data_IF_947561774850
#
_entry.id   IF_947561774850
#
_cell.length_a   1.000
_cell.length_b   1.000
_cell.length_c   1.000
_cell.angle_alpha   90.00
_cell.angle_beta   90.00
_cell.angle_gamma   90.00
#
_symmetry.space_group_name_H-M   'P 1'
#
loop_
_entity.id
_entity.type
_entity.pdbx_description
1 polymer ?
#
# COMPACT_ATOMS: atom_id res chain seq x y z
N UNK A 1 -32.97 -9.53 40.21
CA UNK A 1 -32.36 -9.47 38.53
C UNK A 1 -30.68 -9.25 38.55
N UNK A 2 -29.68 -10.63 38.69
CA UNK A 2 -28.52 -10.55 39.28
C UNK A 2 -27.20 -9.67 38.57
N UNK A 3 -27.17 -8.42 39.15
CA UNK A 3 -26.03 -8.04 38.80
C UNK A 3 -24.97 -8.44 37.73
N UNK A 4 -24.12 -8.24 37.17
CA UNK A 4 -23.24 -8.79 35.94
C UNK A 4 -21.66 -8.97 37.23
N UNK A 5 -20.56 -10.05 37.03
CA UNK A 5 -19.96 -10.49 37.82
C UNK A 5 -18.84 -9.76 37.07
N UNK A 6 -18.53 -8.68 38.53
CA UNK A 6 -17.30 -8.15 37.91
C UNK A 6 -16.15 -8.63 37.87
N UNK A 7 -15.73 -9.62 38.23
CA UNK A 7 -14.52 -10.51 38.31
C UNK A 7 -14.43 -11.41 36.70
N UNK A 8 -15.91 -11.08 35.98
CA UNK A 8 -15.47 -11.63 34.92
C UNK A 8 -15.56 -10.45 33.72
N UNK A 9 -15.60 -9.28 34.07
CA UNK A 9 -15.80 -7.94 33.68
C UNK A 9 -13.82 -7.39 33.82
N UNK A 10 -13.42 -7.69 34.63
CA UNK A 10 -12.25 -7.54 35.29
C UNK A 10 -10.93 -8.05 34.22
N UNK A 11 -11.81 -9.65 34.73
CA UNK A 11 -10.51 -10.40 33.65
C UNK A 11 -10.35 -10.31 32.22
N UNK A 12 -11.68 -9.81 31.28
CA UNK A 12 -11.61 -9.28 30.02
C UNK A 12 -11.23 -8.20 30.00
N UNK A 13 -11.06 -6.98 30.62
CA UNK A 13 -10.43 -6.05 30.62
C UNK A 13 -9.02 -6.67 30.26
N UNK A 14 -8.29 -7.12 31.61
CA UNK A 14 -7.15 -7.71 31.87
C UNK A 14 -6.76 -7.97 30.07
N UNK A 15 -7.40 -9.38 30.07
CA UNK A 15 -6.76 -9.84 28.39
C UNK A 15 -7.12 -8.71 27.49
N UNK A 16 -7.89 -7.54 27.51
CA UNK A 16 -7.46 -6.80 26.52
C UNK A 16 -6.72 -5.70 26.28
N UNK A 17 -6.35 -5.64 27.50
CA UNK A 17 -5.38 -4.40 27.99
C UNK A 17 -3.96 -5.51 27.49
N UNK A 18 -3.64 -6.43 28.24
CA UNK A 18 -2.49 -7.09 27.67
C UNK A 18 -2.33 -7.73 26.18
N UNK A 19 -3.03 -7.85 25.55
CA UNK A 19 -3.14 -8.37 23.60
C UNK A 19 -2.71 -6.80 23.08
N UNK A 20 -3.78 -5.41 23.43
CA UNK A 20 -3.20 -3.89 23.48
C UNK A 20 -1.56 -3.60 23.42
N UNK A 21 -1.52 -4.21 24.62
CA UNK A 21 0.23 -3.91 25.30
C UNK A 21 1.16 -5.20 24.27
N UNK A 22 0.92 -6.44 23.50
CA UNK A 22 1.90 -7.19 23.41
C UNK A 22 0.98 -7.95 22.06
N UNK A 23 0.10 -7.83 21.42
CA UNK A 23 -0.41 -8.02 20.52
C UNK A 23 -0.51 -9.90 20.84
N UNK A 24 -0.65 -10.60 19.32
CA UNK A 24 -0.73 -12.47 19.56
C UNK A 24 0.13 -12.71 19.55
N UNK A 25 1.46 -11.69 19.27
CA UNK A 25 2.97 -12.62 18.65
C UNK A 25 3.69 -12.45 19.79
N UNK A 26 3.30 -10.82 20.85
CA UNK A 26 4.44 -10.42 21.75
C UNK A 26 6.17 -10.95 21.34
N UNK A 27 6.59 -9.99 20.22
CA UNK A 27 7.53 -10.25 19.86
C UNK A 27 8.51 -9.02 20.52
N UNK A 28 9.77 -8.86 20.68
CA UNK A 28 10.31 -8.07 21.08
C UNK A 28 10.99 -7.12 20.10
N UNK A 29 11.00 -5.48 20.75
CA UNK A 29 11.08 -4.52 19.83
C UNK A 29 11.71 -4.62 19.05
N UNK A 30 13.33 -5.06 18.40
CA UNK A 30 13.50 -5.05 17.82
C UNK A 30 13.15 -6.10 16.33
N UNK A 31 12.26 -6.98 16.71
CA UNK A 31 11.45 -7.68 15.86
C UNK A 31 11.00 -6.94 15.11
N UNK A 32 9.96 -6.06 15.64
CA UNK A 32 8.32 -5.56 14.82
C UNK A 32 9.94 -4.36 14.45
N UNK A 33 11.14 -3.91 14.68
CA UNK A 33 11.68 -3.00 13.90
C UNK A 33 11.89 -3.92 12.44
N UNK A 34 12.58 -5.05 12.64
CA UNK A 34 13.20 -6.08 11.36
C UNK A 34 11.82 -6.45 10.87
N UNK A 35 10.63 -6.49 11.25
CA UNK A 35 9.50 -6.97 10.36
C UNK A 35 9.19 -5.19 9.37
N UNK A 36 9.03 -4.02 10.12
CA UNK A 36 8.54 -2.70 9.68
C UNK A 36 9.48 -2.83 8.31
N UNK A 37 11.10 -2.87 8.62
CA UNK A 37 12.00 -2.80 7.14
C UNK A 37 11.83 -4.02 6.15
N UNK A 38 11.92 -5.15 6.26
CA UNK A 38 11.71 -6.24 5.49
C UNK A 38 10.27 -5.52 4.64
N UNK A 39 9.12 -5.61 5.27
CA UNK A 39 7.58 -5.57 4.26
C UNK A 39 7.83 -3.93 3.92
N UNK A 40 9.16 -2.79 4.19
CA UNK A 40 9.34 -1.85 3.73
C UNK A 40 9.97 -2.21 2.21
N UNK A 41 11.00 -3.17 2.49
CA UNK A 41 12.15 -3.09 1.35
C UNK A 41 11.27 -4.20 0.70
N UNK A 42 10.12 -5.02 0.89
CA UNK A 42 9.27 -5.38 -0.22
C UNK A 42 8.49 -4.88 -1.20
N UNK A 43 7.81 -3.74 -0.26
CA UNK A 43 6.85 -2.81 -0.91
C UNK A 43 8.18 -1.95 -1.99
N UNK A 44 9.28 -1.68 -1.44
CA UNK A 44 10.24 -0.80 -2.42
C UNK A 44 10.58 -1.44 -3.87
N UNK A 45 10.84 -2.99 -3.43
CA UNK A 45 11.15 -3.70 -4.75
C UNK A 45 9.89 -4.25 -5.50
N UNK A 46 8.55 -4.32 -4.90
CA UNK A 46 7.71 -4.36 -5.97
C UNK A 46 7.15 -3.19 -6.58
N UNK A 47 7.67 -1.85 -6.15
CA UNK A 47 7.32 -0.74 -7.32
C UNK A 47 8.47 -0.80 -8.00
N UNK A 48 9.62 -0.84 -7.68
CA UNK A 48 11.13 -1.19 -8.57
C UNK A 48 10.83 -1.67 -9.66
N UNK A 49 10.75 -3.18 -9.27
CA UNK A 49 11.21 -4.25 -10.15
C UNK A 49 9.63 -4.42 -11.32
N UNK A 50 8.23 -4.02 -10.15
CA UNK A 50 7.05 -4.71 -10.84
C UNK A 50 6.57 -3.56 -11.49
N UNK A 51 5.74 -2.77 -10.72
CA UNK A 51 5.66 -1.28 -11.35
C UNK A 51 6.11 -0.55 -12.41
N UNK A 52 7.67 -0.08 -11.86
CA UNK A 52 8.77 0.82 -12.54
C UNK A 52 9.62 -0.31 -13.97
N UNK A 53 10.03 -1.38 -13.70
CA UNK A 53 10.96 -1.74 -14.61
C UNK A 53 9.85 -2.76 -15.92
N UNK A 54 8.99 -3.86 -14.90
CA UNK A 54 8.78 -4.39 -15.54
C UNK A 54 7.13 -3.78 -16.40
N UNK A 55 5.93 -3.16 -15.56
CA UNK A 55 4.82 -2.55 -16.02
C UNK A 55 5.02 -1.21 -17.12
N UNK A 56 5.75 -0.04 -16.30
CA UNK A 56 5.83 1.00 -16.86
C UNK A 56 6.92 1.15 -17.97
N UNK A 57 8.10 0.45 -17.69
CA UNK A 57 9.13 0.80 -18.80
C UNK A 57 9.38 -0.79 -19.64
N UNK A 58 8.62 -1.83 -19.48
CA UNK A 58 9.20 -3.46 -20.37
C UNK A 58 10.66 -3.65 -20.19
N UNK A 59 11.38 -2.94 -18.77
CA UNK A 59 12.78 -3.28 -19.12
C UNK A 59 13.17 -5.09 -19.18
N UNK A 60 12.13 -5.60 -18.39
CA UNK A 60 12.25 -7.13 -18.08
C UNK A 60 10.83 -8.18 -18.35
N UNK A 61 11.05 -9.47 -18.55
CA UNK A 61 9.97 -9.72 -18.55
C UNK A 61 9.50 -10.83 -16.77
N UNK A 62 8.74 -11.01 -16.08
CA UNK A 62 8.42 -11.74 -15.10
C UNK A 62 7.54 -12.47 -15.11
N UNK A 63 8.27 -14.05 -14.35
CA UNK A 63 7.11 -14.94 -14.64
C UNK A 63 6.31 -15.14 -13.88
N UNK A 64 4.66 -15.92 -13.74
CA UNK A 64 3.77 -15.96 -13.19
C UNK A 64 3.87 -15.83 -11.53
N UNK A 65 4.55 -16.38 -11.21
CA UNK A 65 5.03 -16.20 -9.62
C UNK A 65 5.34 -15.12 -9.29
N UNK A 66 5.97 -14.51 -9.69
CA UNK A 66 6.52 -12.87 -8.65
C UNK A 66 6.21 -11.85 -9.34
N UNK A 67 5.27 -11.99 -10.22
CA UNK A 67 4.04 -11.12 -10.93
C UNK A 67 3.33 -11.21 -9.84
N UNK A 68 2.09 -12.44 -9.60
CA UNK A 68 0.86 -12.95 -8.74
C UNK A 68 1.39 -11.90 -7.06
N UNK A 69 2.58 -12.69 -6.48
CA UNK A 69 3.22 -12.01 -5.53
C UNK A 69 3.38 -10.44 -5.27
N UNK A 70 4.04 -9.77 -6.26
CA UNK A 70 4.11 -8.48 -6.43
C UNK A 70 2.45 -7.62 -6.50
N UNK A 71 2.25 -7.84 -7.31
CA UNK A 71 0.73 -7.54 -7.64
C UNK A 71 -0.34 -7.72 -6.18
N UNK A 72 -0.19 -8.74 -5.31
CA UNK A 72 -0.77 -9.23 -4.36
C UNK A 72 -0.38 -8.11 -3.16
N UNK A 73 0.56 -8.08 -2.78
CA UNK A 73 1.79 -7.42 -2.09
C UNK A 73 1.54 -5.69 -1.72
N UNK A 74 1.27 -5.48 -3.04
CA UNK A 74 0.98 -3.92 -3.73
C UNK A 74 -0.08 -3.66 -3.51
N UNK A 75 -1.18 -4.62 -3.55
CA UNK A 75 -2.55 -4.16 -3.30
C UNK A 75 -3.07 -4.09 -1.68
N UNK A 76 -2.27 -4.99 -0.92
CA UNK A 76 -2.06 -5.25 0.01
C UNK A 76 -1.90 -4.46 1.20
N UNK A 77 -0.65 -3.97 0.74
CA UNK A 77 0.56 -2.70 1.24
C UNK A 77 0.39 -1.23 1.48
N UNK A 78 -0.54 -1.19 -0.30
CA UNK A 78 -0.87 0.15 -0.07
C UNK A 78 -1.98 0.66 -1.15
N UNK A 79 -2.62 -0.55 -1.70
CA UNK A 79 -3.98 -0.22 -2.29
C UNK A 79 -3.54 0.12 -3.60
N UNK A 80 -2.31 0.30 -4.57
CA UNK A 80 -1.90 1.07 -5.61
C UNK A 80 -2.59 0.09 -6.52
N UNK A 81 -3.40 0.57 -7.77
CA UNK A 81 -3.73 -0.32 -8.52
C UNK A 81 -2.64 0.04 -10.02
N UNK A 82 -2.18 -1.22 -10.37
CA UNK A 82 -1.12 -1.17 -11.68
C UNK A 82 -1.40 -0.24 -12.41
N UNK A 83 -2.87 -0.11 -13.49
CA UNK A 83 -2.84 0.42 -14.23
C UNK A 83 -2.92 2.41 -14.18
N UNK A 84 -3.54 2.42 -12.92
CA UNK A 84 -3.35 4.04 -12.33
C UNK A 84 -1.46 4.37 -12.26
N UNK A 85 -1.03 3.56 -11.68
CA UNK A 85 0.21 3.98 -11.25
C UNK A 85 0.99 4.29 -12.92
N UNK A 86 0.96 3.07 -13.55
CA UNK A 86 2.00 2.79 -14.63
C UNK A 86 1.45 3.83 -15.56
N UNK A 87 0.18 4.69 -15.71
CA UNK A 87 -0.42 5.36 -16.16
C UNK A 87 0.49 7.07 -16.41
N UNK A 88 0.49 7.43 -14.94
CA UNK A 88 0.83 8.25 -13.96
C UNK A 88 2.18 8.63 -14.70
N UNK A 89 2.97 7.23 -14.22
CA UNK A 89 4.57 7.32 -13.96
C UNK A 89 4.77 7.75 -15.41
N UNK A 90 4.32 7.00 -16.71
CA UNK A 90 4.88 6.77 -18.12
C UNK A 90 4.00 9.02 -18.55
N UNK A 91 2.74 9.09 -18.13
CA UNK A 91 2.76 10.72 -18.25
C UNK A 91 3.75 11.54 -17.47
N UNK A 92 4.36 11.29 -16.32
CA UNK A 92 5.71 11.94 -15.77
C UNK A 92 6.72 11.90 -17.22
N UNK A 93 7.12 10.74 -17.41
CA UNK A 93 8.47 10.59 -18.18
C UNK A 93 8.08 11.46 -19.61
N UNK A 94 6.86 11.49 -20.16
CA UNK A 94 6.47 11.67 -21.80
C UNK A 94 6.36 13.14 -20.90
N UNK A 95 6.00 13.62 -20.05
CA UNK A 95 5.95 15.77 -19.59
C UNK A 95 6.49 16.07 -18.90
N UNK A 96 8.13 15.79 -18.73
CA UNK A 96 8.90 15.82 -17.33
C UNK A 96 9.24 17.14 -17.22
N UNK A 97 9.10 17.95 -16.32
CA UNK A 97 8.98 19.43 -15.72
C UNK A 97 8.55 20.07 -16.73
N UNK A 98 7.38 19.70 -17.14
CA UNK A 98 6.09 21.14 -17.72
C UNK A 98 5.13 20.96 -17.31
N UNK A 99 4.07 21.68 -16.70
CA UNK A 99 2.79 21.83 -16.45
C UNK A 99 1.69 20.61 -16.46
N UNK A 100 1.66 19.90 -17.64
CA UNK A 100 1.38 18.55 -17.79
C UNK A 100 1.82 17.10 -16.72
N UNK A 101 3.04 17.40 -16.39
CA UNK A 101 3.61 16.56 -15.19
C UNK A 101 2.93 16.09 -14.30
N UNK A 102 2.17 15.21 -13.44
CA UNK A 102 1.49 15.17 -12.43
C UNK A 102 2.15 15.32 -11.28
N UNK A 103 3.35 15.38 -11.27
CA UNK A 103 4.38 15.59 -9.90
C UNK A 103 5.72 16.06 -10.49
N UNK A 104 5.85 17.10 -11.01
CA UNK A 104 6.90 17.72 -11.33
C UNK A 104 7.19 19.01 -10.18
N UNK A 105 8.63 18.69 -9.73
CA UNK A 105 9.47 19.74 -8.55
C UNK A 105 9.13 21.47 -9.08
N UNK A 106 9.93 21.13 -10.42
CA UNK A 106 9.57 22.59 -10.81
C UNK A 106 8.73 23.42 -11.24
N UNK A 107 7.31 22.35 -11.13
CA UNK A 107 5.89 23.36 -11.67
C UNK A 107 5.47 23.49 -9.85
N UNK A 108 5.47 22.50 -9.01
CA UNK A 108 4.57 22.30 -8.17
C UNK A 108 5.83 22.88 -6.64
N UNK A 109 6.90 22.53 -6.83
CA UNK A 109 7.71 22.92 -5.89
C UNK A 109 8.06 21.40 -5.50
N UNK A 110 9.03 21.67 -4.66
CA UNK A 110 9.75 20.09 -4.02
C UNK A 110 9.38 19.72 -2.48
N UNK A 111 8.26 20.66 -1.71
CA UNK A 111 8.03 20.42 -0.48
C UNK A 111 6.52 19.76 -1.25
N UNK A 112 5.85 20.48 -2.50
CA UNK A 112 4.63 19.90 -2.60
C UNK A 112 4.45 18.28 -2.92
N UNK A 113 5.87 18.12 -3.65
CA UNK A 113 5.54 16.47 -4.26
C UNK A 113 5.93 15.73 -3.23
N UNK A 114 7.29 16.39 -2.26
CA UNK A 114 7.24 15.00 -1.11
C UNK A 114 6.57 15.27 -0.09
N UNK A 115 5.47 16.04 0.20
CA UNK A 115 4.38 15.92 1.43
C UNK A 115 2.97 15.59 1.14
N UNK A 116 2.71 16.22 -0.41
CA UNK A 116 1.58 16.03 -0.91
C UNK A 116 1.70 14.56 -2.08
N UNK A 117 2.55 13.98 -2.30
CA UNK A 117 2.91 12.71 -3.35
C UNK A 117 1.34 11.78 -3.78
N UNK A 118 0.67 11.53 -2.28
CA UNK A 118 -0.58 11.10 -2.31
C UNK A 118 -1.64 11.66 -3.23
N UNK A 119 -1.64 13.03 -2.67
CA UNK A 119 -3.30 13.65 -3.32
C UNK A 119 -2.63 13.95 -4.35
N UNK A 120 -1.51 14.39 -5.28
CA UNK A 120 -1.34 14.59 -6.19
C UNK A 120 -1.22 13.12 -7.39
N UNK A 121 -0.80 11.82 -6.55
CA UNK A 121 -1.41 10.68 -7.27
C UNK A 121 -3.18 10.54 -7.49
N UNK A 122 -3.69 10.39 -6.22
CA UNK A 122 -5.00 11.06 -6.49
C UNK A 122 -5.81 11.50 -7.68
N UNK A 123 -5.16 12.50 -7.39
CA UNK A 123 -5.83 13.76 -8.63
C UNK A 123 -5.29 13.34 -9.67
N UNK A 124 -4.50 12.81 -10.29
CA UNK A 124 -4.38 12.35 -11.72
C UNK A 124 -4.81 10.84 -11.77
N UNK A 125 -4.50 9.92 -10.87
CA UNK A 125 -5.77 8.83 -11.35
C UNK A 125 -6.85 8.83 -11.38
N UNK A 126 -7.91 9.61 -11.22
CA UNK A 126 -9.29 9.90 -11.41
C UNK A 126 -9.24 10.94 -13.18
N UNK A 127 -8.01 10.74 -13.62
CA UNK A 127 -7.82 11.43 -14.84
C UNK A 127 -8.45 10.83 -16.01
N UNK A 128 -8.87 10.20 -16.45
CA UNK A 128 -9.82 9.25 -17.71
C UNK A 128 -8.82 9.07 -18.77
N UNK A 129 -8.25 10.27 -19.49
CA UNK A 129 -7.84 10.40 -20.73
C UNK A 129 -6.10 10.21 -20.42
N UNK A 130 -5.63 10.43 -19.04
CA UNK A 130 -4.47 9.98 -18.64
C UNK A 130 -4.44 8.19 -18.34
N UNK A 131 -5.33 7.74 -18.10
CA UNK A 131 -5.43 6.07 -17.69
C UNK A 131 -5.76 5.79 -19.25
N UNK A 132 -6.60 6.44 -19.95
CA UNK A 132 -6.69 5.91 -21.33
C UNK A 132 -5.11 5.99 -22.51
N UNK A 133 -4.72 7.04 -22.16
CA UNK A 133 -3.78 7.13 -22.70
C UNK A 133 -2.26 6.46 -22.53
N UNK A 134 -2.01 6.26 -21.47
CA UNK A 134 -0.58 5.64 -20.83
C UNK A 134 -0.38 4.94 -20.14
N UNK A 135 -1.96 3.75 -19.99
CA UNK A 135 -2.06 2.69 -19.29
C UNK A 135 -2.04 1.09 -20.07
N UNK A 136 -1.33 1.88 -21.52
CA UNK A 136 -1.35 0.17 -22.16
C UNK A 136 -0.64 -0.61 -21.96
N UNK A 137 -0.77 -1.63 -22.35
CA UNK A 137 -0.87 -3.07 -22.21
C UNK A 137 -0.89 -3.58 -20.20
N UNK A 138 -1.17 -2.72 -19.48
CA UNK A 138 -1.37 -3.00 -17.69
C UNK A 138 -2.39 -4.44 -17.70
N UNK A 139 -1.98 -5.65 -16.79
CA UNK A 139 -3.01 -6.16 -16.82
C UNK A 139 -4.38 -5.69 -16.43
N UNK A 140 -5.31 -6.57 -17.05
CA UNK A 140 -6.60 -7.01 -17.21
C UNK A 140 -7.43 -7.79 -17.05
N UNK A 141 -6.72 -8.54 -16.30
CA UNK A 141 -7.63 -10.28 -15.93
C UNK A 141 -8.28 -10.11 -14.78
N UNK A 142 -9.05 -11.02 -14.34
CA UNK A 142 -10.12 -11.64 -13.55
C UNK A 142 -9.78 -10.78 -11.88
N UNK A 143 -8.53 -10.79 -11.39
CA UNK A 143 -8.21 -10.36 -9.78
C UNK A 143 -8.01 -9.04 -10.56
N UNK A 144 -7.30 -8.28 -11.30
CA UNK A 144 -7.55 -7.16 -11.60
C UNK A 144 -9.05 -6.20 -11.28
N UNK A 145 -9.61 -6.92 -11.84
CA UNK A 145 -10.89 -5.99 -12.60
C UNK A 145 -12.04 -6.28 -11.13
N UNK A 146 -12.16 -7.17 -10.35
CA UNK A 146 -12.73 -7.68 -9.46
C UNK A 146 -11.52 -7.35 -7.77
N UNK A 147 -10.86 -7.91 -7.59
CA UNK A 147 -10.02 -7.85 -6.59
C UNK A 147 -9.17 -6.64 -6.72
N UNK A 148 -8.03 -6.16 -7.43
CA UNK A 148 -7.35 -5.21 -6.95
C UNK A 148 -7.50 -4.39 -6.94
N UNK A 149 -8.12 -3.27 -8.43
CA UNK A 149 -8.71 -2.64 -8.57
C UNK A 149 -10.24 -2.04 -8.41
N UNK A 150 -11.24 -3.27 -7.80
CA UNK A 150 -12.20 -2.67 -7.41
C UNK A 150 -12.26 -2.56 -5.99
N UNK A 151 -11.41 -3.30 -5.14
CA UNK A 151 -11.09 -3.23 -3.80
C UNK A 151 -9.78 -3.05 -3.44
N UNK A 152 -9.27 -1.71 -3.70
CA UNK A 152 -7.89 -1.37 -3.75
C UNK A 152 -7.66 -1.25 -2.00
N UNK A 153 -8.95 -0.31 -1.47
CA UNK A 153 -8.96 0.14 0.21
C UNK A 153 -8.88 -1.11 0.84
N UNK A 154 -9.38 -2.22 0.38
CA UNK A 154 -9.46 -3.87 1.24
C UNK A 154 -8.54 -4.37 1.94
N UNK A 155 -7.30 -4.29 0.39
CA UNK A 155 -6.15 -4.59 1.08
C UNK A 155 -5.08 -4.08 2.13
N UNK A 156 -5.56 -2.48 2.29
CA UNK A 156 -4.63 -1.43 3.11
C UNK A 156 -5.35 -1.92 4.44
N UNK A 157 -6.66 -2.12 4.63
CA UNK A 157 -7.63 -2.10 5.24
C UNK A 157 -7.20 -3.37 6.44
N UNK A 158 -6.95 -4.47 5.34
CA UNK A 158 -6.87 -5.98 5.80
C UNK A 158 -5.17 -6.12 6.38
N UNK A 159 -4.75 -5.19 6.05
CA UNK A 159 -2.89 -5.34 6.46
C UNK A 159 -2.62 -4.61 7.94
N UNK A 160 -3.64 -3.50 8.23
CA UNK A 160 -3.82 -2.74 9.29
C UNK A 160 -4.58 -3.42 10.39
N UNK A 161 -5.48 -4.48 9.78
CA UNK A 161 -6.00 -5.86 10.87
C UNK A 161 -4.99 -6.48 11.51
N UNK A 162 -4.14 -6.81 10.20
CA UNK A 162 -3.04 -8.17 10.60
C UNK A 162 -2.08 -7.33 11.67
N UNK A 163 -1.81 -6.35 10.93
CA UNK A 163 -0.23 -5.75 11.93
C UNK A 163 -1.20 -5.43 13.45
N UNK A 164 -2.09 -4.78 13.80
CA UNK A 164 -2.80 -4.59 14.96
C UNK A 164 -3.10 -6.12 15.27
N UNK A 165 -3.50 -6.76 14.95
CA UNK A 165 -3.84 -8.47 15.58
C UNK A 165 -2.12 -8.96 16.40
N UNK A 166 -1.22 -8.65 15.49
CA UNK A 166 0.24 -9.09 15.72
C UNK A 166 0.77 -8.27 16.59
N UNK A 167 0.31 -7.28 16.79
CA UNK A 167 1.62 -6.26 17.38
C UNK A 167 0.96 -5.99 18.36
N UNK A 168 -0.73 -5.82 18.74
CA UNK A 168 -1.74 -5.10 19.67
C UNK A 168 -1.42 -3.44 19.32
N UNK A 169 -1.29 -2.51 20.28
CA UNK A 169 -1.77 -0.80 19.70
C UNK A 169 -0.20 -0.47 18.94
N UNK A 170 1.02 -0.92 19.22
CA UNK A 170 1.94 -0.21 18.00
C UNK A 170 1.62 -1.04 16.83
N UNK A 171 0.98 -1.69 16.64
CA UNK A 171 1.03 -2.29 15.32
C UNK A 171 0.27 -1.05 14.38
N UNK A 172 -0.93 0.09 14.73
CA UNK A 172 -0.95 1.34 13.95
C UNK A 172 0.36 2.09 13.51
N UNK A 173 1.12 2.14 14.23
CA UNK A 173 2.49 2.63 13.66
C UNK A 173 3.33 1.94 13.13
N UNK A 174 3.29 0.68 12.96
CA UNK A 174 3.54 -0.14 11.92
C UNK A 174 3.05 -0.19 10.76
N UNK A 175 1.55 -0.19 10.35
CA UNK A 175 0.86 -0.09 9.43
C UNK A 175 1.27 1.32 9.04
N UNK A 176 2.00 2.43 9.66
CA UNK A 176 1.82 3.93 8.94
C UNK A 176 2.65 3.98 8.52
N UNK A 177 3.75 3.27 8.64
CA UNK A 177 5.37 3.30 7.86
C UNK A 177 5.63 2.34 6.70
#
# INVERSE_FOLDING_TARGET
MPLPDWTVLNAGLDAGLDWLAHGLWNPSWWVIVLYALVTTHLTIASVTIYLHRHQAHRALDLHAAPLHFFRFWLWLTTGMVTREWVAIHRKHHARCETPDDPHSPQVYGINKVMWQGTELYRAESKNQQTLAKFSQGCPDDWLERHLYSRHSWQGIALMLIINVALFGAIGLTVWAV
#
